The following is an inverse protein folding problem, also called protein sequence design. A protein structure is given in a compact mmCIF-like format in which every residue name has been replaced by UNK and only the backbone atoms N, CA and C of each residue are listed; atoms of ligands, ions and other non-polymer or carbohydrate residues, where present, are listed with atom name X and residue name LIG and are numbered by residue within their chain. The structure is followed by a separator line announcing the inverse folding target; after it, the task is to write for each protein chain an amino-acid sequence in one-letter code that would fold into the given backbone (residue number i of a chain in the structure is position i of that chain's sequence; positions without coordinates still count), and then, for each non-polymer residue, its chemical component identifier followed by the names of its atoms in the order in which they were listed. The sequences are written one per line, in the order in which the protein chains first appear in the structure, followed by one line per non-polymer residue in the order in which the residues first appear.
data_IF_393591223973
#
_entry.id   IF_393591223973
#
_cell.length_a   1.000
_cell.length_b   1.000
_cell.length_c   1.000
_cell.angle_alpha   90.00
_cell.angle_beta   90.00
_cell.angle_gamma   90.00
#
_symmetry.space_group_name_H-M   'P 1'
#
loop_
_entity.id
_entity.type
_entity.pdbx_description
1 polymer ?
#
# COMPACT_ATOMS: atom_id res chain seq x y z
N UNK A 1 -10.42 1.55 -22.05
CA UNK A 1 -10.67 2.98 -21.01
C UNK A 1 -10.83 2.45 -19.74
N UNK A 2 -9.66 2.87 -18.97
CA UNK A 2 -9.45 2.62 -17.01
C UNK A 2 -10.98 3.18 -16.79
N UNK A 3 -11.82 2.54 -16.13
CA UNK A 3 -12.91 3.16 -15.85
C UNK A 3 -12.67 2.98 -14.23
N UNK A 4 -12.98 3.97 -13.80
CA UNK A 4 -13.54 4.22 -11.94
C UNK A 4 -14.49 3.32 -11.89
N UNK A 5 -14.71 2.22 -11.35
CA UNK A 5 -15.89 1.91 -10.83
C UNK A 5 -17.31 2.72 -10.23
N UNK A 6 -17.02 3.66 -9.34
CA UNK A 6 -16.76 4.59 -8.95
C UNK A 6 -18.28 5.43 -9.08
N UNK A 7 -19.98 5.46 -8.95
CA UNK A 7 -20.51 6.22 -9.71
C UNK A 7 -20.78 7.51 -9.13
N UNK A 8 -20.37 8.41 -9.44
CA UNK A 8 -20.63 9.66 -9.17
C UNK A 8 -21.59 10.63 -9.41
N UNK A 9 -22.37 9.95 -9.89
CA UNK A 9 -24.45 10.64 -10.52
C UNK A 9 -24.91 9.81 -9.20
N UNK A 10 -24.67 10.24 -8.06
CA UNK A 10 -25.57 9.39 -6.55
C UNK A 10 -25.70 10.82 -5.94
N UNK A 11 -26.55 10.72 -5.45
CA UNK A 11 -26.69 11.86 -3.85
C UNK A 11 -25.86 11.32 -2.94
N UNK A 12 -24.80 12.61 -2.15
CA UNK A 12 -25.34 14.01 -3.03
C UNK A 12 -24.44 15.01 -3.72
N UNK A 13 -23.97 13.78 -4.69
CA UNK A 13 -22.98 14.41 -5.65
C UNK A 13 -23.38 14.85 -7.28
N UNK A 14 -24.63 13.81 -7.47
CA UNK A 14 -25.34 14.11 -8.52
C UNK A 14 -24.58 14.59 -10.05
N UNK A 15 -22.91 13.94 -10.61
CA UNK A 15 -22.45 14.29 -11.39
C UNK A 15 -22.77 13.95 -12.58
N UNK A 16 -23.97 14.45 -13.15
CA UNK A 16 -24.12 14.22 -14.30
C UNK A 16 -23.27 14.14 -15.50
N UNK A 17 -22.22 14.85 -15.55
CA UNK A 17 -21.39 14.87 -17.13
C UNK A 17 -21.47 13.81 -18.07
N UNK A 18 -21.41 14.02 -19.08
CA UNK A 18 -21.06 12.86 -20.56
C UNK A 18 -20.33 13.78 -21.29
N UNK A 19 -19.59 12.83 -21.91
CA UNK A 19 -18.43 12.81 -22.73
C UNK A 19 -19.77 13.13 -24.09
N UNK A 20 -20.48 12.85 -24.36
CA UNK A 20 -20.66 12.92 -25.60
C UNK A 20 -21.36 14.02 -26.08
N UNK A 21 -22.19 14.78 -25.01
CA UNK A 21 -21.81 15.99 -25.16
C UNK A 21 -21.25 16.68 -25.35
N UNK A 22 -19.78 16.61 -25.11
CA UNK A 22 -18.47 17.67 -26.23
C UNK A 22 -18.04 18.79 -25.26
N UNK A 23 -19.02 19.21 -23.82
CA UNK A 23 -18.65 20.29 -23.41
C UNK A 23 -17.13 20.21 -22.55
N UNK A 24 -16.65 20.95 -22.80
CA UNK A 24 -15.33 21.57 -22.67
C UNK A 24 -14.85 22.64 -21.57
N UNK A 25 -15.72 23.18 -21.57
CA UNK A 25 -15.66 24.31 -20.23
C UNK A 25 -16.86 24.61 -19.59
N UNK A 26 -17.01 24.85 -18.35
CA UNK A 26 -18.32 25.57 -17.48
C UNK A 26 -17.90 27.12 -17.83
N UNK A 27 -18.84 27.49 -17.78
CA UNK A 27 -18.57 29.32 -18.22
C UNK A 27 -19.70 30.09 -17.00
N UNK A 28 -18.88 30.69 -16.09
CA UNK A 28 -19.87 31.37 -15.16
C UNK A 28 -20.26 32.76 -15.52
N UNK A 29 -21.46 32.88 -15.34
CA UNK A 29 -22.41 33.95 -15.52
C UNK A 29 -22.33 34.97 -14.64
N UNK A 30 -21.98 36.54 -15.02
CA UNK A 30 -21.76 37.25 -13.87
C UNK A 30 -23.29 37.27 -13.11
N UNK A 31 -22.99 37.89 -12.00
CA UNK A 31 -24.86 38.05 -11.47
C UNK A 31 -25.53 37.03 -11.30
N UNK A 32 -25.18 35.65 -11.57
CA UNK A 32 -25.50 33.99 -11.47
C UNK A 32 -25.08 33.52 -10.03
N UNK A 33 -25.85 33.24 -9.08
CA UNK A 33 -25.27 31.98 -8.13
C UNK A 33 -24.44 30.84 -8.67
N UNK A 34 -23.44 30.49 -8.34
CA UNK A 34 -22.73 28.85 -8.31
C UNK A 34 -23.45 27.75 -8.48
N UNK A 35 -23.72 27.05 -8.88
CA UNK A 35 -24.72 25.90 -8.72
C UNK A 35 -23.34 24.69 -8.27
N UNK A 36 -23.82 23.94 -7.21
CA UNK A 36 -22.97 22.40 -6.71
C UNK A 36 -22.48 21.56 -8.26
N UNK A 37 -23.58 21.83 -9.40
CA UNK A 37 -23.47 20.91 -10.75
C UNK A 37 -22.65 21.35 -11.42
N UNK A 38 -22.47 22.61 -11.23
CA UNK A 38 -21.35 23.51 -12.18
C UNK A 38 -20.23 23.52 -11.98
N UNK A 39 -19.68 23.38 -10.48
CA UNK A 39 -18.68 22.82 -9.43
C UNK A 39 -18.32 21.35 -10.04
N UNK A 40 -19.06 20.43 -9.78
CA UNK A 40 -18.64 19.45 -10.03
C UNK A 40 -18.42 19.19 -11.59
N UNK A 41 -19.25 19.22 -12.38
CA UNK A 41 -18.55 19.07 -13.65
C UNK A 41 -17.60 19.83 -14.05
N UNK A 42 -17.21 20.98 -13.77
CA UNK A 42 -15.85 21.32 -13.91
C UNK A 42 -14.63 20.73 -13.27
N UNK A 43 -15.06 20.07 -12.02
CA UNK A 43 -13.66 19.18 -11.77
C UNK A 43 -13.66 17.68 -12.66
N UNK A 44 -14.73 17.18 -13.01
CA UNK A 44 -14.83 15.93 -14.23
C UNK A 44 -14.02 16.46 -15.28
N UNK A 45 -14.26 17.48 -15.83
CA UNK A 45 -14.29 18.08 -17.53
C UNK A 45 -12.34 18.09 -17.16
N UNK A 46 -12.28 19.01 -16.09
CA UNK A 46 -10.24 19.26 -15.57
C UNK A 46 -10.27 17.76 -15.77
N UNK A 47 -10.28 16.85 -15.18
CA UNK A 47 -9.77 15.22 -14.73
C UNK A 47 -9.70 14.33 -16.03
N UNK A 48 -10.96 14.57 -16.86
CA UNK A 48 -10.85 13.99 -18.39
C UNK A 48 -9.74 14.42 -19.07
N UNK A 49 -9.67 16.07 -18.94
CA UNK A 49 -8.22 16.47 -19.77
C UNK A 49 -7.14 15.91 -19.29
N UNK A 50 -6.51 15.79 -18.57
CA UNK A 50 -5.86 15.19 -17.73
C UNK A 50 -5.27 13.79 -18.00
N UNK A 51 -6.33 12.85 -17.88
CA UNK A 51 -6.76 11.38 -17.81
C UNK A 51 -6.20 11.43 -19.53
N UNK A 52 -7.02 12.05 -20.27
CA UNK A 52 -6.41 11.79 -21.52
C UNK A 52 -5.23 12.03 -22.17
N UNK A 53 -4.54 12.81 -21.49
CA UNK A 53 -3.26 13.15 -21.10
C UNK A 53 -2.15 12.03 -20.90
N UNK A 54 -2.35 11.60 -19.64
CA UNK A 54 -1.59 9.89 -19.23
C UNK A 54 -2.17 8.91 -19.79
N UNK A 55 -3.67 8.60 -20.27
CA UNK A 55 -3.49 7.23 -21.57
C UNK A 55 -2.72 7.53 -22.82
N UNK A 56 -2.38 8.57 -23.31
CA UNK A 56 -1.79 8.19 -24.29
C UNK A 56 -0.06 8.42 -23.97
N UNK A 57 -0.13 8.25 -22.50
CA UNK A 57 1.48 8.33 -22.26
C UNK A 57 1.83 6.78 -21.89
N UNK A 58 1.18 6.21 -20.91
CA UNK A 58 0.73 5.41 -19.64
C UNK A 58 -0.23 4.71 -19.99
N UNK A 59 0.10 3.18 -19.80
CA UNK A 59 -1.17 2.07 -19.86
C UNK A 59 -1.76 1.89 -18.23
N UNK A 60 -2.70 1.89 -17.82
CA UNK A 60 -3.24 1.54 -17.15
C UNK A 60 -2.33 0.62 -16.41
N UNK A 61 -2.49 0.57 -15.05
CA UNK A 61 -1.32 0.41 -13.88
C UNK A 61 0.38 0.31 -13.89
N UNK A 62 0.41 1.19 -15.09
CA UNK A 62 1.99 1.13 -15.26
C UNK A 62 2.47 2.21 -14.21
N UNK A 63 4.31 1.79 -13.81
CA UNK A 63 4.19 2.81 -13.04
C UNK A 63 5.01 4.24 -13.66
N UNK A 64 4.45 5.12 -13.21
CA UNK A 64 5.14 6.80 -13.73
C UNK A 64 5.98 7.09 -13.31
N UNK A 65 6.29 7.11 -12.09
CA UNK A 65 7.81 7.89 -11.39
C UNK A 65 7.70 6.69 -9.83
N UNK A 66 9.05 6.41 -9.95
CA UNK A 66 9.26 5.29 -8.57
C UNK A 66 8.47 4.04 -8.69
N UNK A 67 8.11 3.69 -7.67
CA UNK A 67 7.24 2.18 -7.41
C UNK A 67 8.17 1.08 -7.81
N UNK A 68 9.38 0.94 -7.44
CA UNK A 68 10.32 -0.16 -8.07
C UNK A 68 9.68 -0.96 -7.20
N UNK A 69 9.68 -2.31 -7.17
CA UNK A 69 9.42 -3.80 -6.09
C UNK A 69 10.85 -4.44 -6.43
N UNK A 70 11.02 -4.52 -5.02
CA UNK A 70 12.29 -5.44 -4.67
C UNK A 70 11.89 -6.83 -4.04
N UNK A 71 12.13 -7.44 -4.22
CA UNK A 71 12.45 -9.42 -4.16
C UNK A 71 13.47 -9.68 -3.16
N UNK A 72 13.11 -9.72 -2.01
CA UNK A 72 13.84 -10.24 -1.00
C UNK A 72 13.93 -11.41 -0.41
N UNK A 73 14.85 -12.79 -1.12
CA UNK A 73 14.46 -13.77 -0.32
C UNK A 73 15.67 -14.04 0.62
N UNK A 74 16.55 -13.41 0.79
CA UNK A 74 17.94 -13.21 1.43
C UNK A 74 17.67 -12.88 3.12
N UNK A 75 16.42 -12.36 3.46
CA UNK A 75 15.98 -12.29 4.47
C UNK A 75 16.13 -13.16 5.63
N UNK A 76 16.35 -12.97 6.67
CA UNK A 76 16.46 -13.55 8.19
C UNK A 76 14.94 -13.78 8.84
N UNK A 77 14.13 -14.82 9.21
CA UNK A 77 13.19 -14.78 10.33
C UNK A 77 14.01 -14.67 11.73
N UNK A 78 12.80 -14.05 12.65
CA UNK A 78 14.06 -13.96 14.11
C UNK A 78 12.10 -14.43 14.85
N UNK A 79 11.66 -15.42 15.31
CA UNK A 79 11.01 -15.29 16.47
C UNK A 79 10.92 -15.49 18.01
N UNK A 80 10.22 -14.32 18.35
CA UNK A 80 10.34 -14.10 20.06
C UNK A 80 9.60 -14.90 20.93
N UNK A 81 9.45 -14.81 21.72
CA UNK A 81 8.87 -15.53 22.68
C UNK A 81 7.04 -14.95 22.85
N UNK A 82 6.22 -15.72 22.84
CA UNK A 82 4.90 -15.47 22.47
C UNK A 82 4.30 -14.14 23.25
N UNK A 83 4.72 -14.09 24.44
CA UNK A 83 4.49 -12.70 25.53
C UNK A 83 5.00 -11.44 24.89
N UNK A 84 6.20 -11.58 23.91
CA UNK A 84 6.50 -10.28 23.11
C UNK A 84 5.97 -9.68 22.26
N UNK A 85 5.73 -8.46 22.11
CA UNK A 85 5.06 -7.57 20.73
C UNK A 85 5.70 -7.46 19.78
N UNK A 86 5.31 -8.00 18.13
CA UNK A 86 6.31 -7.59 17.38
C UNK A 86 6.43 -6.41 16.43
N UNK A 87 5.13 -5.89 16.82
CA UNK A 87 5.14 -4.15 16.64
C UNK A 87 6.08 -3.18 17.05
N UNK A 88 6.41 -3.42 18.48
CA UNK A 88 7.02 -2.48 19.29
C UNK A 88 8.82 -2.44 18.21
N UNK A 89 9.01 -3.24 17.75
CA UNK A 89 10.39 -3.43 16.66
C UNK A 89 11.03 -3.23 15.42
N UNK A 90 9.02 -3.01 14.85
CA UNK A 90 8.93 -2.91 13.39
C UNK A 90 9.60 -1.38 13.24
N UNK A 91 10.58 -1.54 11.80
CA UNK A 91 11.15 -0.62 11.56
C UNK A 91 12.58 -0.57 12.22
N UNK A 92 12.90 -0.57 13.57
CA UNK A 92 14.06 -0.64 14.07
C UNK A 92 15.34 -1.55 14.08
N UNK A 93 16.68 -0.72 14.56
CA UNK A 93 17.78 -1.82 14.81
C UNK A 93 17.87 -2.36 16.12
N UNK A 94 17.70 -3.75 15.88
CA UNK A 94 17.93 -4.76 17.18
C UNK A 94 19.63 -5.12 17.53
N UNK A 95 20.00 -5.10 18.44
CA UNK A 95 21.40 -5.93 18.75
C UNK A 95 21.00 -6.88 20.19
N UNK A 96 21.97 -7.52 20.33
CA UNK A 96 22.49 -8.62 21.34
C UNK A 96 23.20 -7.63 22.21
N UNK A 97 22.80 -8.42 23.68
CA UNK A 97 24.16 -7.77 24.80
C UNK A 97 25.10 -7.29 25.14
N UNK A 98 25.68 -7.96 23.68
CA UNK A 98 27.26 -7.92 23.36
C UNK A 98 27.29 -6.26 22.75
N UNK A 99 26.40 -6.06 21.61
CA UNK A 99 26.52 -5.11 20.10
C UNK A 99 27.17 -5.56 19.38
N UNK A 100 27.31 -7.10 19.06
CA UNK A 100 28.27 -7.80 18.40
C UNK A 100 27.20 -7.87 17.06
N UNK A 101 26.34 -8.53 17.70
CA UNK A 101 25.19 -8.48 16.87
C UNK A 101 23.94 -7.89 16.28
N UNK A 102 23.98 -7.32 15.33
CA UNK A 102 23.08 -5.71 15.36
C UNK A 102 22.29 -6.30 13.65
N UNK A 103 21.13 -6.11 13.87
CA UNK A 103 19.99 -6.41 12.46
C UNK A 103 18.94 -5.56 12.57
N UNK A 104 18.65 -4.87 11.38
CA UNK A 104 17.93 -4.35 10.89
C UNK A 104 16.24 -5.05 10.19
N UNK A 105 15.60 -4.44 11.62
CA UNK A 105 13.88 -5.38 11.13
C UNK A 105 13.31 -4.51 10.15
N UNK A 106 12.96 -5.28 9.36
CA UNK A 106 12.53 -4.38 7.91
C UNK A 106 10.67 -4.43 7.87
N UNK A 107 10.32 -5.85 8.80
CA UNK A 107 8.89 -5.90 8.59
C UNK A 107 8.61 -6.75 9.91
N UNK A 108 7.23 -7.06 10.39
CA UNK A 108 6.85 -7.84 11.66
C UNK A 108 5.58 -8.39 11.27
N UNK A 109 5.87 -9.73 11.94
CA UNK A 109 4.21 -10.35 11.97
C UNK A 109 4.02 -10.85 13.59
N UNK A 110 2.74 -10.38 13.83
CA UNK A 110 2.39 -10.37 15.15
C UNK A 110 2.05 -12.18 15.75
N UNK A 111 1.89 -12.48 16.49
CA UNK A 111 1.54 -13.99 17.05
C UNK A 111 -0.01 -14.30 16.67
N UNK A 112 0.13 -15.36 15.94
CA UNK A 112 -1.62 -15.82 15.76
C UNK A 112 -1.99 -17.52 15.93
N UNK A 113 -2.48 -17.56 17.12
CA UNK A 113 -2.57 -18.82 17.80
C UNK A 113 -1.29 -19.52 17.97
N UNK A 114 -0.68 -20.99 17.80
CA UNK A 114 0.68 -21.03 18.10
C UNK A 114 1.86 -20.58 17.44
N UNK A 115 1.36 -19.89 16.26
CA UNK A 115 2.70 -19.03 15.46
C UNK A 115 2.94 -18.02 16.16
N UNK A 116 4.13 -17.83 17.11
CA UNK A 116 5.22 -16.65 17.33
C UNK A 116 5.14 -15.50 17.02
N UNK A 117 5.18 -14.38 17.76
CA UNK A 117 5.70 -13.33 16.94
C UNK A 117 6.83 -13.22 16.40
N UNK A 118 7.24 -12.52 14.90
CA UNK A 118 7.86 -13.34 14.05
C UNK A 118 8.61 -11.73 13.50
N UNK A 119 9.96 -11.35 13.50
CA UNK A 119 10.57 -10.07 13.02
C UNK A 119 11.33 -10.59 11.58
N UNK A 120 11.57 -9.99 10.78
CA UNK A 120 12.12 -10.38 9.46
C UNK A 120 13.38 -9.26 9.06
N UNK A 121 14.29 -10.03 9.65
CA UNK A 121 15.43 -9.04 9.81
C UNK A 121 16.97 -9.32 8.92
N UNK A 122 17.40 -7.51 8.59
CA UNK A 122 18.87 -8.41 7.25
C UNK A 122 20.03 -7.52 8.70
N UNK A 123 21.43 -8.68 8.65
CA UNK A 123 22.13 -8.12 9.25
C UNK A 123 22.41 -7.23 9.32
N UNK A 124 23.15 -6.55 9.87
CA UNK A 124 24.06 -5.29 9.79
C UNK A 124 25.78 -5.60 10.28
N UNK A 125 25.52 -6.00 11.35
CA UNK A 125 26.90 -7.12 11.68
C UNK A 125 26.25 -8.77 12.98
N UNK A 126 27.38 -9.43 12.52
CA UNK A 126 27.17 -10.97 13.02
C UNK A 126 26.52 -11.22 12.01
N UNK A 127 25.52 -12.46 12.66
CA UNK A 127 25.14 -13.92 11.72
C UNK A 127 24.12 -14.53 12.14
N UNK A 128 24.01 -14.17 13.50
CA UNK A 128 22.66 -14.70 14.30
C UNK A 128 22.56 -14.50 15.34
N UNK A 129 21.31 -14.15 15.85
CA UNK A 129 20.40 -14.12 17.53
C UNK A 129 21.18 -15.86 18.19
N UNK A 130 21.21 -15.31 19.18
CA UNK A 130 21.19 -16.75 20.31
C UNK A 130 19.68 -17.25 20.38
N UNK A 131 19.30 -18.84 20.60
CA UNK A 131 18.16 -18.95 21.21
C UNK A 131 17.85 -18.41 22.55
N UNK A 132 16.77 -18.03 23.05
CA UNK A 132 17.00 -18.02 24.14
C UNK A 132 17.41 -16.51 24.63
N UNK A 133 18.22 -15.48 24.17
CA UNK A 133 18.74 -14.54 24.58
C UNK A 133 17.78 -13.04 24.46
N UNK A 134 18.56 -12.03 25.25
CA UNK A 134 17.87 -10.83 24.65
C UNK A 134 17.83 -9.99 24.09
N UNK A 135 17.43 -9.43 22.94
CA UNK A 135 17.44 -8.56 22.11
C UNK A 135 17.56 -7.42 22.51
N UNK A 136 17.45 -6.10 22.40
CA UNK A 136 17.52 -4.31 22.62
C UNK A 136 17.66 -3.38 21.69
N UNK A 137 16.41 -2.63 21.33
CA UNK A 137 16.44 -2.02 20.56
C UNK A 137 17.33 -0.79 20.96
N UNK A 138 18.09 -0.53 19.51
CA UNK A 138 19.54 -0.08 19.70
C UNK A 138 19.03 1.61 20.11
N UNK A 139 19.69 2.63 20.95
CA UNK A 139 19.21 3.80 21.36
C UNK A 139 18.16 3.38 22.13
N UNK A 140 16.98 2.04 22.80
CA UNK A 140 15.97 2.09 23.96
C UNK A 140 16.54 1.77 25.04
N UNK A 141 15.34 1.23 26.29
CA UNK A 141 15.56 0.11 26.70
C UNK A 141 14.42 -1.07 26.39
N UNK A 142 13.84 -0.57 25.36
CA UNK A 142 12.95 -1.66 24.64
C UNK A 142 13.29 -3.41 24.47
N UNK A 143 13.11 -4.41 25.19
CA UNK A 143 14.04 -5.14 24.96
C UNK A 143 13.00 -6.35 24.72
N UNK A 144 13.27 -7.35 24.23
CA UNK A 144 12.51 -8.83 23.31
C UNK A 144 13.42 -10.14 23.86
N UNK A 145 12.98 -11.09 23.73
CA UNK A 145 13.43 -12.41 24.01
C UNK A 145 13.15 -13.15 22.73
N UNK A 146 14.55 -13.71 22.41
CA UNK A 146 14.45 -14.69 21.26
C UNK A 146 13.59 -15.88 21.69
N UNK A 147 13.14 -16.82 20.89
CA UNK A 147 12.79 -17.83 20.80
C UNK A 147 13.29 -18.76 21.34
N UNK A 148 13.37 -20.27 21.83
CA UNK A 148 13.73 -21.64 22.53
C UNK A 148 14.14 -22.65 21.43
N UNK A 149 13.60 -22.35 20.30
CA UNK A 149 13.08 -23.30 19.25
C UNK A 149 12.79 -23.03 17.83
N UNK A 150 13.80 -23.00 16.42
CA UNK A 150 13.27 -22.46 15.14
C UNK A 150 13.11 -21.26 15.21
N UNK A 151 14.34 -20.51 15.74
CA UNK A 151 14.16 -19.12 16.45
C UNK A 151 14.66 -18.42 14.94
N UNK A 152 15.19 -19.19 14.43
CA UNK A 152 15.97 -18.06 13.14
C UNK A 152 16.01 -19.23 11.90
N UNK A 153 15.57 -18.44 11.05
CA UNK A 153 15.68 -19.27 9.50
C UNK A 153 15.62 -18.16 8.32
N UNK A 154 15.86 -19.10 7.03
CA UNK A 154 15.37 -18.10 5.88
C UNK A 154 13.58 -17.35 5.51
N UNK A 155 13.38 -16.46 5.20
CA UNK A 155 12.15 -15.95 4.62
C UNK A 155 12.06 -15.34 3.54
N UNK A 156 10.76 -14.80 3.41
CA UNK A 156 11.14 -14.23 1.90
C UNK A 156 9.95 -12.66 1.83
N UNK A 157 9.95 -11.98 1.44
CA UNK A 157 9.53 -10.67 1.57
C UNK A 157 9.79 -9.95 0.04
N UNK A 158 8.75 -8.86 -0.38
CA UNK A 158 8.42 -8.28 -1.49
C UNK A 158 8.47 -6.84 -0.70
N UNK A 159 8.89 -5.80 -1.39
CA UNK A 159 8.71 -4.65 -0.84
C UNK A 159 9.12 -3.55 -1.94
N UNK A 160 7.64 -2.53 -2.05
CA UNK A 160 7.27 -1.50 -3.11
C UNK A 160 7.81 -0.67 -2.51
N UNK A 161 8.91 0.71 -3.88
CA UNK A 161 9.17 2.10 -2.90
C UNK A 161 8.12 2.68 -3.25
N UNK A 162 8.04 4.15 -2.41
CA UNK A 162 7.09 5.50 -3.19
C UNK A 162 7.24 5.66 -4.43
N UNK A 163 5.99 5.21 -4.96
CA UNK A 163 6.00 5.72 -6.31
C UNK A 163 4.54 6.38 -6.73
N UNK A 164 4.11 6.93 -8.26
CA UNK A 164 2.86 7.05 -8.70
C UNK A 164 2.81 6.35 -9.62
N UNK A 165 2.25 5.27 -9.60
CA UNK A 165 0.94 4.47 -10.86
C UNK A 165 -0.26 5.25 -11.12
N UNK A 166 -0.12 4.97 -12.89
CA UNK A 166 -1.34 5.42 -13.92
C UNK A 166 -2.59 4.32 -13.14
N UNK A 167 -3.48 4.58 -12.56
CA UNK A 167 -4.47 3.47 -12.66
C UNK A 167 -5.98 4.90 -12.69
N UNK A 168 -6.81 4.11 -13.38
CA UNK A 168 -8.06 4.32 -14.01
C UNK A 168 -8.48 6.18 -14.20
N UNK A 169 -7.35 6.69 -14.83
CA UNK A 169 -7.08 7.93 -15.80
C UNK A 169 -6.76 8.98 -14.48
N UNK A 170 -5.71 8.14 -13.55
CA UNK A 170 -5.46 9.40 -12.13
C UNK A 170 -4.46 8.60 -11.91
N UNK A 171 -3.22 9.75 -11.29
CA UNK A 171 -2.19 9.40 -10.84
C UNK A 171 -1.86 9.37 -9.57
N UNK A 172 -1.94 8.03 -9.27
CA UNK A 172 -2.55 7.55 -7.70
C UNK A 172 -0.67 6.96 -7.15
N UNK A 173 -0.73 7.66 -5.98
CA UNK A 173 0.46 7.67 -5.33
C UNK A 173 0.27 6.33 -4.52
N UNK A 174 1.71 5.66 -4.50
CA UNK A 174 1.52 4.47 -4.14
C UNK A 174 3.05 4.93 -2.70
N UNK A 175 2.21 4.33 -1.70
CA UNK A 175 3.14 4.52 -0.38
C UNK A 175 4.01 3.39 -0.41
N UNK A 176 5.32 3.31 0.77
CA UNK A 176 6.20 2.43 0.29
C UNK A 176 5.83 1.16 1.30
N UNK A 177 5.64 0.03 0.68
CA UNK A 177 5.00 -1.35 2.13
C UNK A 177 5.57 -2.10 1.09
N UNK A 178 6.12 -3.21 2.49
CA UNK A 178 6.89 -4.27 2.58
C UNK A 178 5.54 -5.21 2.79
N UNK A 179 5.70 -6.46 1.81
CA UNK A 179 4.47 -7.61 2.37
C UNK A 179 5.66 -8.99 2.55
N UNK A 180 5.26 -9.51 3.43
CA UNK A 180 5.60 -11.22 3.91
C UNK A 180 5.66 -12.07 2.75
N UNK A 181 6.31 -12.85 1.94
CA UNK A 181 5.78 -13.41 1.01
C UNK A 181 5.55 -15.39 1.25
N UNK A 182 6.65 -15.72 2.35
CA UNK A 182 6.56 -16.88 3.15
C UNK A 182 7.68 -16.35 4.11
N UNK A 183 6.87 -16.70 5.58
CA UNK A 183 7.29 -16.68 6.75
C UNK A 183 8.43 -17.49 7.04
N UNK A 184 8.47 -18.86 6.73
CA UNK A 184 9.79 -19.63 7.50
C UNK A 184 10.00 -20.41 5.84
N UNK A 185 10.10 -20.05 4.77
CA UNK A 185 10.66 -20.30 3.69
C UNK A 185 11.31 -19.32 2.69
N UNK A 186 12.14 -19.88 1.67
CA UNK A 186 13.15 -18.35 0.79
C UNK A 186 12.61 -18.99 -0.60
N UNK A 187 11.19 -19.79 -0.88
CA UNK A 187 11.09 -20.34 -1.92
C UNK A 187 9.71 -20.15 -2.37
N UNK A 188 9.35 -18.77 -2.25
CA UNK A 188 7.66 -17.91 -2.38
C UNK A 188 7.18 -18.39 -4.32
N UNK A 189 6.64 -18.83 -4.14
CA UNK A 189 5.59 -18.61 -5.78
C UNK A 189 4.35 -18.11 -5.55
N UNK A 190 4.20 -17.50 -5.96
CA UNK A 190 3.01 -15.89 -5.96
C UNK A 190 3.52 -14.91 -7.09
N UNK A 191 2.22 -14.56 -7.63
CA UNK A 191 1.81 -12.82 -8.30
C UNK A 191 2.09 -12.12 -7.87
N UNK A 192 2.47 -11.05 -7.65
CA UNK A 192 2.88 -10.11 -6.36
C UNK A 192 2.25 -8.47 -6.81
N UNK A 193 1.65 -7.84 -6.70
CA UNK A 193 1.18 -6.75 -7.51
C UNK A 193 0.59 -5.71 -6.37
N UNK A 194 -0.69 -4.44 -6.88
CA UNK A 194 -0.78 -3.97 -6.04
C UNK A 194 -2.28 -4.01 -6.13
N UNK A 195 -2.95 -4.02 -5.41
CA UNK A 195 -4.49 -4.09 -5.59
C UNK A 195 -5.16 -2.75 -5.47
N UNK A 196 -6.00 -2.33 -6.10
CA UNK A 196 -6.80 -0.97 -6.11
C UNK A 196 -8.14 -0.93 -5.52
N UNK A 197 -8.04 0.03 -4.55
CA UNK A 197 -9.31 0.09 -3.56
C UNK A 197 -9.94 1.62 -4.06
N UNK A 198 -11.37 1.79 -4.63
CA UNK A 198 -11.22 2.93 -4.57
C UNK A 198 -12.58 3.42 -3.11
N UNK A 199 -12.92 4.23 -2.99
CA UNK A 199 -12.97 5.19 -1.48
C UNK A 199 -14.05 6.40 -1.64
N UNK A 200 -14.67 6.88 -1.31
CA UNK A 200 -15.21 8.13 -0.56
C UNK A 200 -15.07 8.37 0.59
N UNK A 201 -14.25 9.14 1.15
CA UNK A 201 -13.81 9.33 2.54
C UNK A 201 -14.75 10.65 2.67
N UNK A 202 -15.39 10.65 3.93
CA UNK A 202 -16.68 11.91 4.62
C UNK A 202 -15.73 12.04 5.61
N UNK A 203 -16.01 13.52 6.58
CA UNK A 203 -15.08 14.03 7.53
C UNK A 203 -15.49 13.25 8.53
N UNK A 204 -16.63 12.22 8.75
CA UNK A 204 -16.62 11.20 9.89
C UNK A 204 -15.92 10.11 9.91
N UNK A 205 -15.15 9.85 8.96
CA UNK A 205 -13.67 8.93 8.78
C UNK A 205 -12.49 9.58 8.66
N UNK A 206 -12.86 10.96 8.34
CA UNK A 206 -11.17 11.55 8.80
C UNK A 206 -11.81 12.77 9.19
N UNK A 207 -11.18 13.29 10.21
CA UNK A 207 -11.60 14.67 10.75
C UNK A 207 -10.69 15.62 10.78
N UNK A 208 -9.37 15.34 9.73
CA UNK A 208 -8.63 16.30 8.97
C UNK A 208 -9.55 16.86 7.92
N UNK A 209 -10.53 16.26 7.34
CA UNK A 209 -11.70 17.04 6.16
C UNK A 209 -12.52 17.97 7.28
N UNK A 210 -12.10 18.40 8.48
CA UNK A 210 -12.94 19.62 9.35
C UNK A 210 -12.55 21.08 9.01
N UNK A 211 -13.27 21.77 8.98
CA UNK A 211 -12.67 23.13 8.84
C UNK A 211 -11.98 23.60 9.94
N UNK A 212 -9.98 24.15 9.16
CA UNK A 212 -9.25 24.16 10.93
C UNK A 212 -9.51 25.34 11.19
N UNK A 213 -10.29 26.30 11.11
CA UNK A 213 -10.45 27.46 11.29
C UNK A 213 -11.63 27.96 12.71
N UNK A 214 -10.34 28.59 13.38
CA UNK A 214 -10.74 28.74 14.88
C UNK A 214 -11.60 30.07 15.17
N UNK A 215 -12.55 30.03 15.68
CA UNK A 215 -12.70 31.21 16.18
C UNK A 215 -14.07 31.45 15.57
N UNK A 216 -14.60 30.77 14.35
CA UNK A 216 -15.60 30.98 13.18
C UNK A 216 -16.78 30.48 13.64
N UNK A 217 -17.74 30.79 12.78
CA UNK A 217 -19.40 29.59 13.31
C UNK A 217 -18.98 28.27 12.13
N UNK A 218 -17.85 28.09 11.45
CA UNK A 218 -17.94 27.26 9.97
C UNK A 218 -16.72 26.00 11.06
N UNK A 219 -15.92 26.70 12.19
CA UNK A 219 -15.28 26.01 13.01
C UNK A 219 -15.62 24.70 13.34
N UNK A 220 -14.41 23.35 12.60
CA UNK A 220 -15.18 21.98 12.56
C UNK A 220 -16.35 21.80 11.43
N UNK A 221 -16.57 22.42 11.31
CA UNK A 221 -17.73 22.19 10.07
C UNK A 221 -16.98 20.94 9.24
N UNK A 222 -18.16 19.93 8.91
CA UNK A 222 -17.76 19.03 7.67
C UNK A 222 -17.10 19.78 6.23
N UNK A 223 -15.91 19.39 6.59
CA UNK A 223 -15.55 19.77 5.00
C UNK A 223 -16.22 18.75 3.59
N UNK A 224 -16.62 18.85 2.30
CA UNK A 224 -16.47 18.06 0.95
C UNK A 224 -15.69 16.83 1.55
N UNK A 225 -16.23 16.09 0.87
CA UNK A 225 -15.34 14.38 0.44
C UNK A 225 -14.53 14.61 -0.35
N UNK A 226 -13.95 13.13 -0.48
CA UNK A 226 -12.76 13.15 -1.17
C UNK A 226 -12.57 11.55 -1.96
N UNK A 227 -12.64 11.74 -2.81
CA UNK A 227 -12.48 10.48 -3.96
C UNK A 227 -11.25 10.02 -3.67
N UNK A 228 -10.84 9.03 -3.57
CA UNK A 228 -9.30 8.21 -3.16
C UNK A 228 -9.45 6.38 -3.94
N UNK A 229 -8.41 6.35 -4.68
CA UNK A 229 -7.97 5.50 -4.76
C UNK A 229 -6.56 4.76 -4.06
N UNK A 230 -6.70 3.52 -3.22
CA UNK A 230 -5.31 3.07 -2.82
C UNK A 230 -5.19 2.08 -3.21
N UNK A 231 -3.54 1.75 -3.07
CA UNK A 231 -2.77 1.05 -3.98
C UNK A 231 -2.29 0.02 -2.66
N UNK A 232 -2.78 -1.28 -3.02
CA UNK A 232 -2.05 -1.79 -1.83
C UNK A 232 -1.61 -3.45 -1.55
N UNK A 233 -0.10 -3.26 -1.37
CA UNK A 233 0.90 -4.73 -2.35
C UNK A 233 0.09 -5.66 -1.20
N UNK A 234 -0.28 -6.53 -2.37
CA UNK A 234 -0.81 -7.90 -1.97
C UNK A 234 -0.30 -9.14 -3.19
N UNK A 235 -0.66 -10.21 -2.53
CA UNK A 235 0.14 -11.81 -3.04
C UNK A 235 -1.03 -12.23 -3.54
N UNK A 236 -0.86 -12.99 -4.74
CA UNK A 236 -2.21 -14.33 -4.97
C UNK A 236 -0.98 -15.37 -5.59
N UNK A 237 -1.75 -16.43 -5.44
CA UNK A 237 -1.68 -17.73 -5.60
C UNK A 237 -1.79 -18.06 -7.30
N UNK A 238 -0.87 -18.95 -7.91
CA UNK A 238 -0.49 -18.81 -8.87
C UNK A 238 -1.40 -20.70 -10.01
N UNK A 239 -1.88 -21.27 -8.64
CA UNK A 239 -2.15 -22.68 -9.42
C UNK A 239 -3.21 -22.33 -10.67
N UNK A 240 -3.11 -23.60 -11.19
CA UNK A 240 -4.12 -23.63 -12.77
C UNK A 240 -5.42 -23.80 -12.49
N UNK A 241 -5.95 -23.94 -11.38
CA UNK A 241 -7.59 -23.29 -11.29
C UNK A 241 -7.77 -21.73 -10.68
N UNK A 242 -6.78 -21.18 -10.35
CA UNK A 242 -6.86 -19.62 -10.83
C UNK A 242 -7.13 -19.79 -12.00
N UNK A 243 -8.10 -18.74 -12.31
CA UNK A 243 -8.68 -18.91 -13.79
C UNK A 243 -7.61 -18.26 -14.50
N UNK A 244 -7.12 -18.48 -15.01
CA UNK A 244 -5.91 -17.78 -16.23
C UNK A 244 -6.41 -17.26 -17.36
N UNK A 245 -5.77 -15.95 -17.29
CA UNK A 245 -6.77 -15.02 -18.43
C UNK A 245 -8.32 -15.14 -18.85
N UNK A 246 -9.46 -15.40 -17.93
CA UNK A 246 -11.11 -14.84 -18.35
C UNK A 246 -11.26 -14.03 -17.88
N UNK A 247 -11.00 -13.34 -16.27
CA UNK A 247 -11.47 -11.96 -15.85
C UNK A 247 -9.98 -11.59 -15.34
N UNK A 248 -9.01 -10.58 -15.82
CA UNK A 248 -8.27 -9.54 -15.23
C UNK A 248 -9.06 -9.45 -14.45
N UNK A 249 -8.51 -9.80 -12.85
CA UNK A 249 -8.94 -8.87 -11.55
C UNK A 249 -8.85 -7.50 -12.52
N UNK A 250 -9.68 -6.61 -12.00
CA UNK A 250 -9.65 -5.26 -12.57
C UNK A 250 -8.86 -4.34 -11.35
N UNK A 251 -9.41 -4.85 -10.45
CA UNK A 251 -8.60 -3.95 -9.58
C UNK A 251 -7.40 -4.80 -8.67
N UNK A 252 -6.67 -5.48 -9.68
CA UNK A 252 -5.47 -6.08 -9.04
C UNK A 252 -3.94 -5.97 -10.70
N UNK A 253 -3.14 -5.02 -10.16
CA UNK A 253 -1.83 -4.40 -11.03
C UNK A 253 -0.93 -5.25 -10.71
N UNK A 254 -0.56 -6.25 -11.85
CA UNK A 254 0.70 -7.74 -11.60
C UNK A 254 1.87 -6.78 -11.82
N UNK A 255 2.79 -6.88 -10.81
CA UNK A 255 4.00 -5.88 -10.51
C UNK A 255 5.58 -7.34 -10.89
N UNK A 256 5.32 -7.98 -10.48
CA UNK A 256 6.37 -9.08 -10.18
C UNK A 256 5.39 -10.94 -10.33
N UNK A 257 6.12 -11.60 -10.66
CA UNK A 257 5.90 -13.10 -10.69
C UNK A 257 6.70 -13.76 -10.55
N UNK A 258 6.70 -14.59 -9.24
CA UNK A 258 7.87 -14.83 -8.58
C UNK A 258 7.52 -17.14 -8.28
N UNK A 259 8.12 -17.25 -8.66
CA UNK A 259 8.24 -18.96 -8.78
C UNK A 259 9.77 -19.57 -8.12
N UNK A 260 9.84 -20.27 -6.99
CA UNK A 260 10.75 -20.90 -6.32
C UNK A 260 11.67 -19.91 -5.91
N UNK A 261 11.12 -18.79 -5.02
CA UNK A 261 12.40 -17.84 -5.01
C UNK A 261 12.78 -16.92 -6.38
N UNK A 262 12.48 -17.48 -7.69
CA UNK A 262 13.20 -16.62 -8.63
C UNK A 262 12.11 -15.93 -9.46
N UNK A 263 12.43 -14.41 -9.40
CA UNK A 263 11.35 -13.76 -9.88
C UNK A 263 11.24 -14.15 -12.16
N UNK A 264 9.95 -13.91 -12.26
CA UNK A 264 10.11 -14.75 -13.68
C UNK A 264 9.88 -13.63 -14.22
N UNK A 265 10.35 -13.06 -15.09
CA UNK A 265 10.24 -12.09 -16.17
C UNK A 265 9.06 -12.02 -17.08
N UNK A 266 8.40 -10.67 -16.29
CA UNK A 266 6.94 -10.44 -17.22
C UNK A 266 7.22 -10.29 -18.70
N UNK A 267 6.50 -10.27 -19.79
CA UNK A 267 6.93 -10.29 -20.82
C UNK A 267 5.59 -9.48 -21.21
#
# INVERSE_FOLDING_TARGET
MANVTTNFNVDPYYDDYSEDNGYLRVLFRPGYAVQGRELTQLQTILQKQSSRVGEHIFKDGSSVIGGEVTLDTQITYLKLISTDTASTFDGTIIKDSTNATRAQVVTVDAAVGTDPPTLYIKFLSGTTFAAGSTITIDGTSTTGTVATTNHTGNASIVSVNRGVFFVSGFFVLCLPQTLVLEKYTNTPTYRVGLTTTEAIIASDTDTTLLDPSTGTTNANAPGATRFKITLTLAKKTTSSTDPVAANADSNFIELLRVVAGSPTKHT
#
